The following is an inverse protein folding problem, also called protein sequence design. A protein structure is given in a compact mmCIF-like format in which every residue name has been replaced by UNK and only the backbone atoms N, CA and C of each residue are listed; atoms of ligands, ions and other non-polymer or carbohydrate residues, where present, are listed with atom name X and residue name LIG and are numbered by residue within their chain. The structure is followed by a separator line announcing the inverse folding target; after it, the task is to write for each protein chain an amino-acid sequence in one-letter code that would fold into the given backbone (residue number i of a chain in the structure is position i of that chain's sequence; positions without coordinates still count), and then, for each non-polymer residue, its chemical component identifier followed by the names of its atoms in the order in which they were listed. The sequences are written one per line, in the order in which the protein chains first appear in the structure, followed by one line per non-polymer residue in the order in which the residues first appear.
data_IF_271065515568
#
_entry.id   IF_271065515568
#
_cell.length_a   1.000
_cell.length_b   1.000
_cell.length_c   1.000
_cell.angle_alpha   90.00
_cell.angle_beta   90.00
_cell.angle_gamma   90.00
#
_symmetry.space_group_name_H-M   'P 1'
#
loop_
_entity.id
_entity.type
_entity.pdbx_description
1 polymer ?
#
# COMPACT_ATOMS: atom_id res chain seq x y z
N UNK A 1 -3.97 -1.71 5.54
CA UNK A 1 -4.28 -2.89 5.43
C UNK A 1 -3.33 -3.56 6.39
N UNK A 2 -4.13 -5.01 6.75
CA UNK A 2 -3.19 -5.65 7.63
C UNK A 2 -3.74 -7.43 7.43
N UNK A 3 -2.13 -8.46 7.40
CA UNK A 3 -2.19 -9.26 7.60
C UNK A 3 -2.14 -10.25 8.74
N UNK A 4 -2.81 -10.69 9.12
CA UNK A 4 -2.59 -11.32 10.74
C UNK A 4 -1.23 -12.48 10.36
N UNK A 5 -0.51 -12.47 11.66
CA UNK A 5 0.71 -12.74 11.30
C UNK A 5 0.73 -14.51 10.86
N UNK A 6 -0.27 -15.33 11.39
CA UNK A 6 -0.14 -16.30 10.41
C UNK A 6 -0.58 -17.00 9.53
N UNK A 7 -1.22 -15.84 8.68
CA UNK A 7 -1.15 -15.48 7.29
C UNK A 7 -0.26 -15.40 6.07
N UNK A 8 0.34 -14.96 7.17
CA UNK A 8 2.26 -13.80 6.35
C UNK A 8 2.85 -14.42 5.45
N UNK A 9 3.86 -14.09 4.66
CA UNK A 9 4.24 -15.00 3.11
C UNK A 9 3.76 -15.54 2.57
N UNK A 10 1.98 -15.18 2.80
CA UNK A 10 1.37 -16.52 1.34
C UNK A 10 0.96 -15.73 0.44
N UNK A 11 1.53 -14.24 0.26
CA UNK A 11 1.16 -13.67 -0.93
C UNK A 11 -0.11 -12.65 -0.79
N UNK A 12 -0.95 -12.62 0.59
CA UNK A 12 -2.34 -12.52 1.20
C UNK A 12 -2.05 -10.60 0.55
N UNK A 13 -1.63 -10.29 0.97
CA UNK A 13 -1.29 -8.54 0.92
C UNK A 13 -1.64 -8.09 -0.24
N UNK A 14 -1.15 -8.53 -1.32
CA UNK A 14 -1.19 -8.36 -2.82
C UNK A 14 -2.48 -8.39 -3.43
N UNK A 15 -3.35 -9.47 -3.16
CA UNK A 15 -4.76 -10.03 -3.63
C UNK A 15 -5.35 -9.25 -3.05
N UNK A 16 -5.07 -8.26 -1.28
CA UNK A 16 -6.29 -7.70 -0.44
C UNK A 16 -6.11 -6.16 -1.40
N UNK A 17 -4.70 -6.01 -1.55
CA UNK A 17 -4.35 -4.66 -2.59
C UNK A 17 -5.24 -4.62 -3.62
N UNK A 18 -5.00 -5.48 -4.52
CA UNK A 18 -6.04 -5.33 -6.09
C UNK A 18 -7.36 -5.50 -6.08
N UNK A 19 -7.93 -6.19 -4.86
CA UNK A 19 -8.99 -6.40 -5.01
C UNK A 19 -9.76 -5.07 -3.92
N UNK A 20 -9.05 -4.20 -2.91
CA UNK A 20 -9.14 -3.03 -2.77
C UNK A 20 -8.89 -1.39 -3.82
N UNK A 21 -8.18 -1.83 -4.82
CA UNK A 21 -7.91 -1.20 -5.78
C UNK A 21 -8.73 -1.27 -6.63
N UNK A 22 -9.66 -2.39 -7.18
CA UNK A 22 -10.37 -2.48 -7.98
C UNK A 22 -11.89 -1.91 -7.95
N UNK A 23 -12.14 -2.12 -5.87
CA UNK A 23 -13.27 -1.90 -6.16
C UNK A 23 -13.32 -0.16 -5.67
N UNK A 24 -12.29 0.47 -4.98
CA UNK A 24 -12.11 1.54 -4.32
C UNK A 24 -12.18 2.76 -6.13
N UNK A 25 -11.69 2.38 -7.33
CA UNK A 25 -11.93 2.55 -8.42
C UNK A 25 -13.01 3.01 -9.13
N UNK A 26 -13.87 2.29 -8.70
CA UNK A 26 -14.78 2.25 -9.77
C UNK A 26 -15.76 3.78 -8.69
N UNK A 27 -15.23 4.38 -7.95
CA UNK A 27 -16.27 5.37 -6.91
C UNK A 27 -15.41 6.49 -6.66
N UNK A 28 -13.83 6.32 -6.55
CA UNK A 28 -13.14 7.48 -6.26
C UNK A 28 -12.01 7.45 -7.71
N UNK A 29 -11.96 8.44 -7.60
CA UNK A 29 -10.73 9.35 -8.75
C UNK A 29 -9.09 9.05 -8.04
N UNK A 30 -9.12 8.75 -6.69
CA UNK A 30 -7.70 8.70 -6.12
C UNK A 30 -7.72 7.67 -5.01
N UNK A 31 -7.00 7.23 -5.15
CA UNK A 31 -6.56 5.96 -3.69
C UNK A 31 -5.15 6.89 -3.48
N UNK A 32 -5.34 6.92 -2.19
CA UNK A 32 -3.52 6.95 -1.60
C UNK A 32 -3.68 6.61 0.21
N UNK A 33 -2.46 6.02 0.41
CA UNK A 33 -2.14 5.54 1.68
C UNK A 33 -0.71 6.26 2.22
N UNK A 34 -0.67 6.24 3.14
CA UNK A 34 0.96 6.35 3.80
C UNK A 34 2.00 5.07 4.16
N UNK A 35 3.09 5.09 4.20
CA UNK A 35 3.92 4.42 4.12
C UNK A 35 5.03 5.33 4.83
N UNK A 36 5.30 3.99 5.73
CA UNK A 36 6.66 4.71 7.10
C UNK A 36 7.89 4.52 6.07
N UNK A 37 9.19 5.60 6.27
CA UNK A 37 10.06 5.40 5.93
C UNK A 37 10.75 4.28 5.88
N UNK A 38 11.42 3.65 4.74
CA UNK A 38 12.27 2.13 5.21
C UNK A 38 11.25 1.04 5.12
N UNK A 39 10.15 1.03 5.00
CA UNK A 39 9.08 0.28 5.44
C UNK A 39 8.99 -0.75 3.80
N UNK A 40 9.51 -2.22 3.74
CA UNK A 40 9.45 -2.64 2.27
C UNK A 40 8.51 -2.60 1.45
N UNK A 41 7.34 -2.29 1.85
CA UNK A 41 5.93 -2.47 1.20
C UNK A 41 5.87 -1.43 0.29
N UNK A 42 6.53 -0.35 0.36
CA UNK A 42 6.70 0.50 -0.63
C UNK A 42 6.97 0.15 -2.04
N UNK A 43 7.71 -1.02 -2.23
CA UNK A 43 8.15 -1.54 -3.76
C UNK A 43 6.80 -1.92 -4.46
N UNK A 44 6.38 -2.93 -3.30
CA UNK A 44 4.71 -3.58 -3.14
C UNK A 44 4.13 -2.30 -4.27
N UNK A 45 3.29 -1.33 -2.91
CA UNK A 45 2.77 -0.14 -3.55
C UNK A 45 2.87 0.12 -4.97
N UNK A 46 4.75 0.49 -5.39
CA UNK A 46 4.91 1.40 -6.65
C UNK A 46 4.62 -0.04 -7.25
N UNK A 47 4.70 -1.37 -7.50
CA UNK A 47 4.74 -1.99 -8.58
C UNK A 47 2.48 -2.06 -8.77
N UNK A 48 1.84 -1.66 -7.72
CA UNK A 48 0.43 -1.12 -8.18
C UNK A 48 0.39 -0.20 -8.90
N UNK A 49 1.47 0.60 -8.96
CA UNK A 49 1.45 2.26 -9.71
C UNK A 49 0.98 3.65 -8.33
N UNK A 50 0.99 2.97 -7.37
CA UNK A 50 1.44 4.19 -6.31
C UNK A 50 2.63 5.10 -6.77
N UNK A 51 2.38 5.90 -6.46
CA UNK A 51 3.84 7.35 -6.90
C UNK A 51 3.56 8.03 -5.45
N UNK A 52 4.58 8.20 -5.26
CA UNK A 52 5.25 9.06 -4.09
C UNK A 52 4.73 10.87 -4.01
N UNK A 53 3.86 11.24 -2.93
CA UNK A 53 3.47 12.42 -3.28
C UNK A 53 3.40 13.65 -2.22
N UNK A 54 4.12 13.29 -0.83
CA UNK A 54 4.41 13.51 -0.08
C UNK A 54 5.75 12.69 1.12
N UNK A 55 6.51 13.50 1.13
CA UNK A 55 7.80 12.98 2.16
C UNK A 55 7.47 13.62 3.64
N UNK A 56 7.69 13.05 4.72
CA UNK A 56 7.59 14.23 5.98
C UNK A 56 8.88 13.69 6.30
N UNK A 57 9.57 14.63 6.87
CA UNK A 57 10.32 14.56 7.10
C UNK A 57 10.87 15.00 8.89
N UNK A 58 12.00 14.58 9.77
CA UNK A 58 11.95 14.98 11.13
C UNK A 58 13.70 15.12 11.37
N UNK A 59 13.92 16.51 12.14
CA UNK A 59 15.13 16.56 12.35
C UNK A 59 15.14 15.97 13.61
N UNK A 60 16.38 15.12 13.64
CA UNK A 60 16.74 14.45 15.16
C UNK A 60 18.09 15.56 15.82
#
# INVERSE_FOLDING_TARGET
MYVFPEYRGKGLSRKLMEAGIKELQKNYSEIRLNVFAGNFAKEMYEEFGFVERQVIMTLK
#
